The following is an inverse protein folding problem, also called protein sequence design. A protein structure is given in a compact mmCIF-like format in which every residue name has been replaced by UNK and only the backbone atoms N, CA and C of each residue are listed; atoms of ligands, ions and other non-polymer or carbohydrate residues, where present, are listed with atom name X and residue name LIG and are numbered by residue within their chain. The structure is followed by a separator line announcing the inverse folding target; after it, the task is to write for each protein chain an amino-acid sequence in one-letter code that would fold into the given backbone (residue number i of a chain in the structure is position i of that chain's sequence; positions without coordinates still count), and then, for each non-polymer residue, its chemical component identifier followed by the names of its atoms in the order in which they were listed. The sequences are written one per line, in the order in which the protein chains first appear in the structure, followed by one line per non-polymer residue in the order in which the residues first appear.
data_IF_249551430121
#
_entry.id   IF_249551430121
#
_cell.length_a   1.000
_cell.length_b   1.000
_cell.length_c   1.000
_cell.angle_alpha   90.00
_cell.angle_beta   90.00
_cell.angle_gamma   90.00
#
_symmetry.space_group_name_H-M   'P 1'
#
loop_
_entity.id
_entity.type
_entity.pdbx_description
1 polymer ?
#
# COMPACT_ATOMS: atom_id res chain seq x y z
N UNK A 1 18.62 13.02 -12.08
CA UNK A 1 20.67 12.54 -12.67
C UNK A 1 20.28 11.71 -13.65
N UNK A 2 19.74 10.79 -13.16
CA UNK A 2 19.94 9.82 -14.40
C UNK A 2 18.85 10.04 -16.26
N UNK A 3 17.89 10.47 -15.89
CA UNK A 3 17.01 11.44 -16.62
C UNK A 3 17.81 12.74 -17.52
N UNK A 4 18.76 12.67 -16.36
CA UNK A 4 19.06 13.80 -17.65
C UNK A 4 20.83 13.92 -17.99
N UNK A 5 21.16 12.00 -17.97
CA UNK A 5 22.35 11.72 -17.99
C UNK A 5 23.27 12.51 -17.31
N UNK A 6 23.41 12.78 -16.62
CA UNK A 6 24.49 13.43 -15.39
C UNK A 6 25.35 12.69 -14.49
N UNK A 7 26.47 12.92 -14.90
CA UNK A 7 27.24 11.43 -13.97
C UNK A 7 27.49 12.34 -12.45
N UNK A 8 27.20 10.86 -11.56
CA UNK A 8 26.87 11.36 -9.93
C UNK A 8 28.32 12.37 -9.68
N UNK A 9 29.39 11.79 -10.27
CA UNK A 9 30.70 12.83 -9.93
C UNK A 9 31.09 14.09 -9.83
N UNK A 10 30.05 14.46 -11.14
CA UNK A 10 30.21 15.55 -11.86
C UNK A 10 30.25 17.35 -11.05
N UNK A 11 29.84 17.22 -9.80
CA UNK A 11 29.32 17.79 -8.81
C UNK A 11 31.12 17.85 -7.61
N UNK A 12 31.66 17.05 -8.34
CA UNK A 12 32.80 17.10 -7.33
C UNK A 12 33.80 18.08 -7.38
N UNK A 13 34.37 18.50 -6.47
CA UNK A 13 35.74 19.27 -6.72
C UNK A 13 37.11 18.47 -6.62
N UNK A 14 36.83 17.41 -5.71
CA UNK A 14 38.14 16.52 -5.63
C UNK A 14 37.68 15.23 -6.05
N UNK A 15 38.61 14.27 -6.67
CA UNK A 15 39.18 12.38 -6.51
C UNK A 15 39.86 12.16 -6.39
N UNK A 16 39.48 11.22 -5.13
CA UNK A 16 40.99 10.59 -4.36
C UNK A 16 41.74 9.72 -5.78
N UNK A 17 41.33 9.66 -6.54
CA UNK A 17 42.35 9.11 -7.81
C UNK A 17 43.28 9.81 -8.62
N UNK A 18 43.00 11.37 -8.44
CA UNK A 18 44.04 12.28 -9.01
C UNK A 18 45.32 12.25 -8.70
N UNK A 19 45.91 11.94 -7.17
CA UNK A 19 46.69 11.69 -6.40
C UNK A 19 47.87 10.71 -6.95
N UNK A 20 47.36 9.21 -7.59
CA UNK A 20 48.07 8.25 -8.26
C UNK A 20 48.73 8.08 -8.92
N UNK A 21 49.88 7.62 -9.04
CA UNK A 21 51.26 7.36 -9.98
C UNK A 21 50.55 7.28 -11.35
N UNK A 22 49.61 6.33 -11.55
CA UNK A 22 49.02 6.71 -13.06
C UNK A 22 48.06 7.30 -13.91
N UNK A 23 47.64 8.35 -12.56
CA UNK A 23 46.58 9.14 -13.18
C UNK A 23 47.35 10.12 -14.03
N UNK A 24 46.22 10.13 -15.45
CA UNK A 24 46.40 10.90 -16.83
C UNK A 24 45.14 11.76 -16.54
N UNK A 25 45.90 12.70 -16.66
CA UNK A 25 44.92 14.59 -16.53
C UNK A 25 44.29 14.42 -17.46
N UNK A 26 44.90 14.35 -18.97
CA UNK A 26 44.48 14.21 -19.98
C UNK A 26 43.13 13.39 -20.62
N UNK A 27 43.43 12.25 -20.29
CA UNK A 27 41.98 11.32 -20.55
C UNK A 27 41.09 11.58 -19.88
N UNK A 28 41.38 12.13 -18.36
CA UNK A 28 40.51 12.37 -17.01
C UNK A 28 39.77 13.82 -18.01
N UNK A 29 40.55 15.05 -18.75
CA UNK A 29 39.62 16.03 -18.93
C UNK A 29 39.11 15.33 -19.79
N UNK A 30 39.12 14.34 -20.85
CA UNK A 30 38.45 14.44 -21.92
C UNK A 30 36.95 13.39 -21.44
N UNK A 31 37.55 12.64 -20.38
CA UNK A 31 36.37 11.95 -19.76
C UNK A 31 35.11 13.11 -19.36
N UNK A 32 35.78 14.07 -18.37
CA UNK A 32 34.60 15.31 -17.92
C UNK A 32 34.18 15.91 -19.11
N UNK A 33 34.72 16.69 -20.05
CA UNK A 33 34.16 16.89 -21.54
C UNK A 33 32.60 16.21 -22.19
N UNK A 34 32.94 15.00 -21.70
CA UNK A 34 32.33 13.91 -22.35
C UNK A 34 31.03 14.01 -21.18
N UNK A 35 30.78 14.19 -20.27
CA UNK A 35 30.41 14.19 -18.97
C UNK A 35 29.41 15.13 -19.21
N UNK A 36 30.11 16.33 -19.58
CA UNK A 36 29.36 18.13 -19.54
C UNK A 36 28.49 17.76 -20.66
N UNK A 37 28.71 17.14 -21.95
CA UNK A 37 28.04 17.11 -23.05
C UNK A 37 27.23 16.09 -23.37
N UNK A 38 27.21 14.90 -22.51
CA UNK A 38 25.89 14.12 -21.93
C UNK A 38 25.14 14.77 -21.10
N UNK A 39 25.86 15.27 -20.37
CA UNK A 39 24.65 16.55 -19.59
C UNK A 39 23.62 17.27 -20.39
N UNK A 40 24.27 17.95 -21.07
CA UNK A 40 23.62 19.09 -21.65
C UNK A 40 22.58 18.67 -22.65
N UNK A 41 22.90 17.70 -23.42
CA UNK A 41 22.13 16.67 -24.31
C UNK A 41 21.07 16.29 -23.44
N UNK A 42 21.17 15.47 -22.86
CA UNK A 42 20.27 14.69 -21.29
C UNK A 42 19.45 15.99 -21.12
N UNK A 43 19.65 17.48 -20.86
CA UNK A 43 18.61 18.11 -20.51
C UNK A 43 17.96 18.43 -21.07
N UNK A 44 18.13 18.83 -22.78
CA UNK A 44 18.02 19.43 -23.81
C UNK A 44 16.62 18.33 -23.75
N UNK A 45 16.60 17.09 -23.59
CA UNK A 45 15.61 15.84 -24.05
C UNK A 45 14.95 15.21 -22.37
N UNK A 46 15.35 15.94 -21.23
CA UNK A 46 14.79 15.93 -20.10
C UNK A 46 13.17 15.49 -20.09
N UNK A 47 12.66 14.31 -19.77
CA UNK A 47 11.62 14.08 -19.59
C UNK A 47 10.43 15.10 -18.22
N UNK A 48 9.26 15.54 -18.24
CA UNK A 48 8.62 15.98 -17.17
C UNK A 48 8.84 15.04 -16.14
N UNK A 49 8.95 15.72 -15.22
CA UNK A 49 9.29 14.77 -13.67
C UNK A 49 8.55 15.38 -12.61
N UNK A 50 7.40 14.93 -12.61
CA UNK A 50 6.35 15.28 -11.09
C UNK A 50 6.34 14.28 -9.82
N UNK A 51 7.16 15.25 -8.64
CA UNK A 51 7.19 14.33 -7.77
C UNK A 51 6.13 14.85 -6.32
N UNK A 52 5.77 13.97 -5.82
CA UNK A 52 4.94 14.31 -4.30
C UNK A 52 5.17 13.42 -3.40
N UNK A 53 4.80 13.96 -1.80
CA UNK A 53 4.30 13.44 -0.66
C UNK A 53 3.97 13.90 -0.25
N UNK A 54 3.15 13.50 0.87
CA UNK A 54 2.36 13.95 2.28
C UNK A 54 2.70 14.77 3.07
N UNK A 55 4.39 14.06 3.41
CA UNK A 55 4.62 15.03 3.93
C UNK A 55 5.67 16.25 3.16
N UNK A 56 5.63 17.74 3.98
CA UNK A 56 6.17 18.79 3.42
C UNK A 56 7.46 18.87 3.98
N UNK A 57 7.96 18.00 4.79
CA UNK A 57 9.57 18.28 5.25
C UNK A 57 10.51 17.66 3.70
N UNK A 58 10.05 16.28 3.23
CA UNK A 58 10.14 15.35 2.48
C UNK A 58 10.01 16.35 1.05
N UNK A 59 9.28 17.02 0.61
CA UNK A 59 9.23 17.94 -0.42
C UNK A 59 10.24 18.97 -0.49
N UNK A 60 10.32 19.88 1.08
CA UNK A 60 11.70 20.59 1.50
C UNK A 60 13.07 19.65 0.82
N UNK A 61 13.39 18.94 1.40
CA UNK A 61 14.39 18.10 1.03
C UNK A 61 14.94 17.95 -0.36
N UNK A 62 13.72 17.18 -0.94
CA UNK A 62 13.47 17.06 -2.49
C UNK A 62 14.47 18.59 -3.20
N UNK A 63 13.53 19.47 -2.57
CA UNK A 63 13.56 20.70 -3.45
C UNK A 63 15.49 21.45 -3.30
N UNK A 64 15.87 21.07 -2.12
CA UNK A 64 17.05 21.29 -1.61
C UNK A 64 17.86 20.68 -2.51
N UNK A 65 17.64 19.22 -2.52
CA UNK A 65 18.37 18.17 -3.33
C UNK A 65 18.72 18.22 -4.86
N UNK A 66 17.41 18.93 -5.46
CA UNK A 66 17.47 19.13 -6.99
C UNK A 66 18.28 20.15 -7.45
N UNK A 67 18.13 21.54 -6.50
CA UNK A 67 18.65 22.74 -6.44
C UNK A 67 19.89 22.45 -6.34
N UNK A 68 20.68 21.30 -5.67
CA UNK A 68 22.24 21.34 -4.96
C UNK A 68 22.85 20.87 -6.61
N UNK A 69 21.95 19.75 -7.28
CA UNK A 69 22.72 19.33 -8.34
C UNK A 69 22.12 20.18 -9.70
N UNK A 70 21.33 21.33 -9.46
CA UNK A 70 21.18 22.00 -11.08
C UNK A 70 19.76 21.88 -11.52
N UNK A 71 19.06 20.98 -10.86
CA UNK A 71 17.84 20.36 -11.79
C UNK A 71 16.75 20.30 -10.91
N UNK A 72 16.68 21.73 -10.16
CA UNK A 72 15.29 22.35 -9.79
C UNK A 72 14.50 22.70 -10.91
N UNK A 73 15.00 23.67 -11.78
CA UNK A 73 13.81 24.13 -13.13
C UNK A 73 13.44 22.64 -13.88
N UNK A 74 13.38 21.71 -13.34
CA UNK A 74 13.62 20.31 -14.47
C UNK A 74 12.30 19.22 -13.46
N UNK A 75 12.00 19.49 -12.35
CA UNK A 75 11.39 18.96 -11.57
C UNK A 75 10.71 19.52 -10.89
N UNK A 76 9.00 19.03 -10.85
CA UNK A 76 8.03 19.81 -10.45
C UNK A 76 7.69 18.82 -9.02
N UNK A 77 7.46 19.48 -7.53
CA UNK A 77 7.12 18.73 -6.53
C UNK A 77 5.98 19.13 -5.62
N UNK A 78 4.79 18.80 -5.02
CA UNK A 78 3.90 19.06 -4.59
C UNK A 78 4.18 18.12 -3.29
N UNK A 79 3.02 19.19 -2.06
CA UNK A 79 2.56 18.30 -0.76
C UNK A 79 1.52 17.77 -1.38
N UNK A 80 1.49 16.34 -1.37
CA UNK A 80 0.23 15.57 -2.37
C UNK A 80 -0.18 14.29 -1.14
N UNK A 81 -1.46 13.89 -1.14
CA UNK A 81 -1.38 12.32 -1.28
C UNK A 81 -1.42 11.58 -2.71
N UNK A 82 -0.91 10.58 -2.56
CA UNK A 82 -0.68 9.18 -3.44
C UNK A 82 -2.46 9.06 -4.10
N UNK A 83 -3.33 9.77 -3.27
CA UNK A 83 -4.86 9.15 -3.95
C UNK A 83 -5.33 10.74 -4.70
N UNK A 84 -4.40 11.29 -4.94
CA UNK A 84 -5.01 12.83 -5.57
C UNK A 84 -3.59 13.02 -6.63
N UNK A 85 -3.39 11.61 -7.86
CA UNK A 85 -2.06 11.71 -8.21
C UNK A 85 -2.86 12.49 -9.91
N UNK A 86 -3.90 12.53 -9.73
CA UNK A 86 -4.56 13.10 -11.23
C UNK A 86 -4.39 14.74 -10.87
N UNK A 87 -5.12 15.24 -9.79
CA UNK A 87 -5.30 16.73 -9.40
C UNK A 87 -3.63 17.39 -9.56
N UNK A 88 -2.85 16.38 -9.09
CA UNK A 88 -1.48 17.02 -9.24
C UNK A 88 -0.92 17.00 -10.66
N UNK A 89 -0.99 15.88 -11.01
CA UNK A 89 -0.72 16.15 -12.48
C UNK A 89 -1.26 17.55 -13.62
N UNK A 90 -2.34 17.43 -13.03
CA UNK A 90 -3.11 18.98 -13.30
C UNK A 90 -2.54 20.03 -12.98
N UNK A 91 -2.33 20.54 -11.59
CA UNK A 91 -1.48 21.31 -11.49
C UNK A 91 -0.32 21.65 -12.02
N UNK A 92 0.27 20.68 -12.44
CA UNK A 92 1.36 20.87 -13.34
C UNK A 92 1.42 21.18 -14.52
N UNK A 93 -0.07 21.20 -15.28
CA UNK A 93 -0.02 21.21 -16.48
C UNK A 93 0.26 19.96 -17.36
N UNK A 94 0.31 18.52 -16.79
CA UNK A 94 0.62 17.34 -17.37
C UNK A 94 -0.28 16.14 -17.44
N UNK A 95 -1.66 16.46 -16.67
CA UNK A 95 -2.88 15.96 -17.05
C UNK A 95 -3.29 15.08 -18.56
N UNK A 96 -2.48 15.67 -19.13
CA UNK A 96 -2.87 14.95 -20.77
C UNK A 96 -2.28 14.05 -21.03
N UNK A 97 -0.66 13.82 -20.23
CA UNK A 97 0.20 12.91 -20.44
C UNK A 97 -0.39 11.46 -21.09
N UNK A 98 -0.58 10.54 -22.09
CA UNK A 98 -1.07 9.37 -22.77
C UNK A 98 -0.18 8.24 -22.11
N UNK A 99 1.03 8.57 -21.47
CA UNK A 99 2.16 7.72 -21.29
C UNK A 99 3.19 8.04 -20.24
N UNK A 100 3.25 7.17 -19.42
CA UNK A 100 4.32 7.90 -17.84
C UNK A 100 4.74 6.72 -17.18
N UNK A 101 5.60 6.81 -16.21
CA UNK A 101 5.81 5.78 -15.39
C UNK A 101 5.60 6.31 -13.84
N UNK A 102 5.16 5.67 -13.23
CA UNK A 102 4.74 6.09 -11.59
C UNK A 102 6.06 5.38 -10.77
N UNK A 103 6.82 5.98 -10.09
CA UNK A 103 8.30 5.62 -9.49
C UNK A 103 8.01 5.52 -7.84
N UNK A 104 7.82 4.59 -7.14
CA UNK A 104 7.37 4.72 -6.11
C UNK A 104 8.45 3.72 -5.07
N UNK A 105 8.31 3.98 -3.50
CA UNK A 105 9.38 3.51 -2.89
C UNK A 105 8.03 3.17 -1.86
N UNK A 106 6.92 2.47 -1.70
CA UNK A 106 6.06 2.63 -0.75
C UNK A 106 6.69 2.59 1.14
N UNK A 107 6.22 3.05 2.03
CA UNK A 107 6.45 2.31 3.15
C UNK A 107 6.31 1.40 3.41
N UNK A 108 7.24 0.85 4.69
CA UNK A 108 7.43 -0.29 4.03
C UNK A 108 8.11 -0.99 6.42
N UNK A 109 8.12 -1.97 6.49
CA UNK A 109 8.93 -2.54 7.47
C UNK A 109 8.36 -2.36 8.75
N UNK A 110 8.70 -2.43 9.75
CA UNK A 110 8.43 -2.50 11.67
C UNK A 110 7.32 -1.25 12.18
N UNK A 111 7.89 -0.19 11.45
CA UNK A 111 7.56 1.25 11.41
C UNK A 111 5.51 1.44 11.47
N UNK A 112 5.17 0.35 10.67
CA UNK A 112 3.75 0.86 9.98
C UNK A 112 2.71 -0.61 10.77
N UNK A 113 1.57 0.11 11.56
CA UNK A 113 0.30 -1.21 11.62
C UNK A 113 0.16 -1.52 10.11
N UNK A 114 -0.39 -2.75 10.34
CA UNK A 114 -1.17 -3.07 8.98
C UNK A 114 -2.45 -2.53 8.64
N UNK A 115 -3.00 -1.74 9.68
CA UNK A 115 -4.15 -0.65 9.07
C UNK A 115 -3.29 0.92 8.28
N UNK A 116 -2.72 0.94 8.80
CA UNK A 116 -1.66 2.18 8.07
C UNK A 116 -1.50 1.49 6.51
N UNK A 117 -1.23 0.33 6.65
CA UNK A 117 -0.48 0.01 5.06
C UNK A 117 -2.21 -0.33 4.05
N UNK A 118 -2.94 -0.72 4.72
CA UNK A 118 -4.57 -0.72 4.28
C UNK A 118 -4.65 0.44 3.47
N UNK A 119 -4.54 1.56 4.51
CA UNK A 119 -4.69 3.30 4.26
C UNK A 119 -4.19 3.16 3.07
N UNK A 120 -2.69 2.96 2.89
CA UNK A 120 -1.66 3.97 2.10
C UNK A 120 -2.22 3.17 0.67
N UNK A 121 -2.42 1.70 0.88
CA UNK A 121 -2.85 1.13 -0.60
C UNK A 121 -3.73 1.51 -1.33
N UNK A 122 -4.61 1.26 -0.29
CA UNK A 122 -6.03 2.19 -1.01
C UNK A 122 -6.27 3.60 -1.29
N UNK A 123 -5.52 4.50 -1.13
CA UNK A 123 -4.86 5.92 -1.71
C UNK A 123 -3.92 5.41 -2.89
N UNK A 124 -2.53 4.71 -3.24
CA UNK A 124 -2.09 4.28 -3.81
C UNK A 124 -3.30 4.03 -5.29
N UNK A 125 -4.10 2.93 -5.01
CA UNK A 125 -4.58 2.56 -5.81
C UNK A 125 -5.74 3.47 -6.30
N UNK A 126 -6.34 4.51 -5.65
CA UNK A 126 -6.99 5.34 -6.19
C UNK A 126 -6.37 6.39 -7.20
N UNK A 127 -5.78 6.89 -6.36
CA UNK A 127 -4.66 7.56 -7.62
C UNK A 127 -4.04 6.85 -8.44
N UNK A 128 -3.62 5.74 -8.64
CA UNK A 128 -3.52 4.51 -9.92
C UNK A 128 -4.69 4.46 -11.35
N UNK A 129 -5.51 4.26 -10.14
CA UNK A 129 -6.99 4.07 -11.27
C UNK A 129 -7.28 5.26 -11.95
N UNK A 130 -6.73 6.50 -11.52
CA UNK A 130 -6.99 8.10 -11.93
C UNK A 130 -6.17 8.06 -13.75
N UNK A 131 -5.14 7.19 -13.55
CA UNK A 131 -4.04 7.09 -14.41
C UNK A 131 -4.36 6.83 -16.31
N UNK A 132 -3.79 7.02 -16.87
CA UNK A 132 -4.31 6.25 -18.48
C UNK A 132 -3.53 4.96 -18.40
N UNK A 133 -4.18 3.29 -18.87
CA UNK A 133 -4.38 2.68 -19.18
C UNK A 133 -2.59 2.59 -19.45
N UNK A 134 -2.10 3.32 -20.13
CA UNK A 134 -1.04 2.91 -20.99
C UNK A 134 0.28 3.33 -19.78
N UNK A 135 0.15 3.49 -18.85
CA UNK A 135 1.22 4.08 -17.81
C UNK A 135 1.92 2.79 -17.06
N UNK A 136 2.66 2.94 -16.40
CA UNK A 136 3.40 2.07 -15.64
C UNK A 136 3.67 2.48 -14.33
N UNK A 137 3.43 1.61 -13.11
CA UNK A 137 4.03 1.37 -11.96
C UNK A 137 5.50 0.62 -12.10
N UNK A 138 6.19 1.15 -11.13
CA UNK A 138 7.72 0.84 -10.48
C UNK A 138 7.80 0.58 -9.31
N UNK A 139 8.03 -0.13 -8.60
CA UNK A 139 7.99 0.05 -7.03
C UNK A 139 9.10 -0.80 -6.55
N UNK A 140 9.72 -0.65 -5.38
CA UNK A 140 10.70 -1.16 -4.49
C UNK A 140 9.99 -1.73 -3.56
N UNK A 141 9.66 -3.09 -3.26
CA UNK A 141 8.77 -3.17 -1.70
C UNK A 141 9.65 -4.32 -1.30
N UNK A 142 10.07 -4.82 0.09
CA UNK A 142 9.92 -5.91 0.20
C UNK A 142 8.32 -7.16 0.68
N UNK A 143 7.61 -6.27 0.37
CA UNK A 143 6.19 -6.65 0.43
C UNK A 143 5.62 -7.98 -0.27
N UNK A 144 5.90 -9.19 -0.18
CA UNK A 144 5.09 -10.04 -1.03
C UNK A 144 3.67 -10.23 -1.76
N UNK A 145 2.25 -9.59 -1.06
CA UNK A 145 1.57 -9.07 -1.17
C UNK A 145 1.53 -8.06 -1.77
N UNK A 146 2.43 -7.68 -2.07
CA UNK A 146 2.41 -6.26 -3.21
C UNK A 146 1.66 -6.58 -4.08
N UNK A 147 1.18 -7.69 -5.12
CA UNK A 147 0.55 -7.58 -6.29
C UNK A 147 -0.96 -7.70 -5.81
N UNK A 148 -1.17 -8.64 -4.81
CA UNK A 148 -2.55 -8.20 -4.46
C UNK A 148 -3.37 -7.19 -3.87
N UNK A 149 -2.56 -6.01 -3.47
CA UNK A 149 -3.45 -4.67 -4.04
C UNK A 149 -3.12 -3.72 -5.20
N UNK A 150 -2.60 -4.17 -5.74
CA UNK A 150 -2.47 -3.70 -7.25
C UNK A 150 -3.29 -4.28 -7.88
N UNK A 151 -3.82 -5.50 -6.99
CA UNK A 151 -4.28 -6.33 -8.60
C UNK A 151 -4.00 -7.10 -9.71
N UNK A 152 -2.95 -6.98 -10.16
CA UNK A 152 -1.91 -6.95 -11.29
C UNK A 152 -0.66 -8.41 -11.00
N UNK A 153 -0.35 -9.06 -12.06
CA UNK A 153 0.87 -9.59 -11.76
C UNK A 153 2.53 -8.44 -12.57
N UNK A 154 3.29 -8.13 -11.98
CA UNK A 154 4.39 -7.88 -12.44
C UNK A 154 4.70 -8.10 -13.89
N UNK A 155 5.03 -7.51 -15.13
CA UNK A 155 5.62 -7.72 -16.14
C UNK A 155 7.53 -7.56 -15.98
N UNK A 156 7.60 -7.18 -15.05
CA UNK A 156 9.34 -7.62 -14.87
C UNK A 156 9.53 -7.45 -13.44
N UNK A 157 10.08 -7.80 -12.80
CA UNK A 157 10.51 -8.49 -11.58
C UNK A 157 11.96 -8.60 -11.29
N UNK A 158 12.39 -7.80 -10.37
CA UNK A 158 13.91 -8.38 -9.83
C UNK A 158 14.53 -7.95 -8.53
N UNK A 159 14.93 -9.04 -7.91
CA UNK A 159 15.53 -8.99 -6.50
C UNK A 159 16.68 -7.79 -6.18
N UNK A 160 16.67 -7.02 -5.29
CA UNK A 160 17.85 -6.31 -4.55
C UNK A 160 18.01 -5.57 -3.28
N UNK A 161 18.95 -5.03 -2.63
CA UNK A 161 19.21 -5.37 -1.35
C UNK A 161 19.17 -3.87 -1.18
N UNK A 162 18.36 -3.32 -0.45
CA UNK A 162 18.18 -1.65 0.77
C UNK A 162 19.03 -2.47 1.82
N UNK A 163 20.34 -2.02 2.09
CA UNK A 163 21.06 -2.65 2.95
C UNK A 163 20.95 -3.70 3.34
N UNK A 164 20.83 -4.36 4.52
CA UNK A 164 20.37 -5.92 4.71
C UNK A 164 19.32 -6.56 4.56
N UNK A 165 18.03 -6.06 4.11
CA UNK A 165 16.91 -6.22 3.65
C UNK A 165 16.82 -6.60 2.03
N UNK A 166 16.70 -7.59 2.24
CA UNK A 166 16.14 -7.91 0.86
C UNK A 166 14.61 -7.80 0.61
N UNK A 167 14.73 -6.79 -1.05
CA UNK A 167 13.62 -6.01 -1.09
C UNK A 167 12.97 -6.57 -2.96
N UNK A 168 12.43 -6.31 -3.44
CA UNK A 168 11.99 -6.59 -4.95
C UNK A 168 11.62 -5.31 -5.50
N UNK A 169 12.23 -5.19 -6.63
CA UNK A 169 11.82 -3.83 -7.88
C UNK A 169 10.74 -4.52 -8.51
N UNK A 170 9.28 -4.26 -8.64
CA UNK A 170 8.47 -4.82 -9.64
C UNK A 170 8.11 -3.47 -10.68
N UNK A 171 7.48 -4.13 -11.77
CA UNK A 171 6.64 -3.04 -12.61
C UNK A 171 5.56 -3.44 -12.95
N UNK A 172 4.37 -2.92 -13.09
CA UNK A 172 3.67 -3.55 -13.55
C UNK A 172 2.64 -2.48 -14.71
N UNK A 173 1.67 -2.56 -15.16
CA UNK A 173 1.13 -2.17 -16.35
C UNK A 173 -0.05 -1.51 -15.88
N UNK A 174 -0.61 -0.37 -16.02
CA UNK A 174 -2.31 0.01 -15.52
C UNK A 174 -2.67 -0.30 -16.23
N UNK A 175 -4.45 -0.55 -16.60
CA UNK A 175 -5.21 -0.75 -16.86
C UNK A 175 -4.98 -2.34 -16.81
N UNK A 176 -4.50 -2.90 -16.54
CA UNK A 176 -4.62 -4.75 -16.70
C UNK A 176 -4.55 -4.88 -15.07
N UNK A 177 -5.32 -4.32 -14.48
CA UNK A 177 -5.39 -4.71 -12.73
C UNK A 177 -6.92 -5.60 -13.07
N UNK A 178 -6.93 -6.40 -12.91
CA UNK A 178 -8.21 -7.32 -12.49
C UNK A 178 -8.54 -7.29 -10.99
N UNK A 179 -9.22 -6.49 -10.95
CA UNK A 179 -9.95 -6.59 -9.53
C UNK A 179 -11.02 -7.17 -9.15
N UNK A 180 -11.29 -8.65 -8.81
CA UNK A 180 -12.55 -9.09 -8.39
C UNK A 180 -13.20 -8.68 -7.13
N UNK A 181 -14.54 -8.62 -7.45
CA UNK A 181 -15.59 -8.13 -6.51
C UNK A 181 -16.32 -8.78 -6.18
N UNK A 182 -16.88 -9.12 -4.29
CA UNK A 182 -18.10 -10.02 -4.46
C UNK A 182 -19.33 -9.28 -4.48
N UNK A 183 -20.10 -9.13 -4.91
CA UNK A 183 -21.92 -8.54 -4.71
C UNK A 183 -22.14 -9.50 -3.14
N UNK A 184 -22.77 -8.56 -2.37
CA UNK A 184 -22.99 -9.12 -1.27
C UNK A 184 -24.53 -8.32 -0.71
N UNK A 185 -25.07 -9.02 0.09
CA UNK A 185 -26.17 -8.45 0.96
C UNK A 185 -25.89 -8.18 2.55
N UNK A 186 -26.04 -6.96 3.13
CA UNK A 186 -25.38 -6.39 4.06
C UNK A 186 -26.82 -6.98 5.21
N UNK A 187 -26.38 -7.02 6.90
CA UNK A 187 -27.16 -7.21 7.50
C UNK A 187 -28.77 -6.72 7.96
N UNK A 188 -28.55 -5.50 6.90
CA UNK A 188 -29.52 -4.33 7.34
C UNK A 188 -30.27 -4.76 5.73
N UNK A 189 -30.00 -5.51 4.81
CA UNK A 189 -30.44 -6.12 3.30
C UNK A 189 -29.88 -5.21 2.27
N UNK A 190 -28.99 -4.67 2.56
CA UNK A 190 -27.97 -3.83 1.77
C UNK A 190 -27.40 -4.50 0.73
N UNK A 191 -27.80 -3.93 -0.99
CA UNK A 191 -26.93 -4.22 -1.93
C UNK A 191 -24.96 -4.03 -1.70
N UNK A 192 -23.99 -4.66 -1.70
CA UNK A 192 -22.97 -4.45 -1.01
C UNK A 192 -21.91 -4.92 -2.32
N UNK A 193 -21.08 -3.74 -3.07
CA UNK A 193 -19.85 -4.55 -3.74
C UNK A 193 -19.17 -4.66 -2.61
N UNK A 194 -18.08 -5.84 -2.86
CA UNK A 194 -16.91 -5.68 -2.05
C UNK A 194 -15.30 -6.36 -2.94
N UNK A 195 -14.63 -5.16 -2.85
CA UNK A 195 -13.60 -6.09 -3.51
C UNK A 195 -12.53 -7.26 -2.94
N UNK A 196 -12.01 -8.29 -3.26
CA UNK A 196 -11.60 -9.42 -2.82
C UNK A 196 -10.48 -10.19 -3.55
N UNK A 197 -9.85 -11.06 -2.64
CA UNK A 197 -8.33 -11.41 -3.04
C UNK A 197 -8.81 -12.84 -3.83
N UNK A 198 -9.70 -13.54 -3.20
CA UNK A 198 -9.40 -15.01 -3.13
C UNK A 198 -10.80 -15.52 -4.37
N UNK A 199 -11.15 -16.79 -4.53
CA UNK A 199 -11.97 -17.04 -6.03
C UNK A 199 -13.46 -17.47 -5.24
N UNK A 200 -13.17 -17.69 -4.08
CA UNK A 200 -14.91 -18.00 -3.65
C UNK A 200 -15.19 -17.56 -2.02
N UNK A 201 -15.28 -16.24 -1.79
CA UNK A 201 -15.39 -15.51 -0.62
C UNK A 201 -17.26 -15.24 -0.88
N UNK A 202 -17.62 -16.11 -1.29
CA UNK A 202 -19.03 -15.84 -1.25
C UNK A 202 -19.51 -16.88 -0.56
N UNK A 203 -18.72 -17.70 0.11
CA UNK A 203 -19.42 -18.96 1.16
C UNK A 203 -19.04 -18.14 3.09
N UNK A 204 -18.10 -17.59 2.73
CA UNK A 204 -17.93 -17.14 3.81
C UNK A 204 -19.09 -15.86 4.38
N UNK A 205 -18.96 -15.28 3.25
CA UNK A 205 -20.16 -13.76 3.65
C UNK A 205 -21.55 -14.79 3.69
N UNK A 206 -21.78 -15.43 3.21
CA UNK A 206 -23.34 -16.05 3.52
C UNK A 206 -23.21 -16.60 4.65
N UNK A 207 -21.93 -17.14 5.21
CA UNK A 207 -22.14 -18.34 6.66
C UNK A 207 -21.86 -16.80 7.54
N UNK A 208 -21.37 -16.08 7.47
CA UNK A 208 -21.23 -15.12 8.58
C UNK A 208 -22.49 -13.76 8.54
N UNK A 209 -23.53 -13.53 7.59
CA UNK A 209 -24.63 -12.94 7.38
C UNK A 209 -25.75 -13.71 8.26
N UNK A 210 -25.29 -15.25 8.18
CA UNK A 210 -26.42 -15.84 9.06
C UNK A 210 -26.63 -15.94 10.11
N UNK A 211 -24.93 -16.73 10.84
CA UNK A 211 -24.69 -16.24 12.07
C UNK A 211 -24.78 -15.03 12.70
N UNK A 212 -23.89 -14.43 12.12
CA UNK A 212 -24.54 -12.36 12.46
C UNK A 212 -26.27 -12.56 13.03
N UNK A 213 -27.08 -12.65 12.16
CA UNK A 213 -28.25 -12.80 12.24
C UNK A 213 -29.24 -13.52 13.25
N UNK A 214 -28.95 -14.66 13.18
CA UNK A 214 -28.88 -15.30 14.14
C UNK A 214 -28.46 -14.82 15.83
N UNK A 215 -27.43 -14.82 15.95
CA UNK A 215 -26.40 -14.39 17.24
C UNK A 215 -26.71 -12.93 17.53
N UNK A 216 -27.13 -12.01 17.22
CA UNK A 216 -28.00 -10.25 17.77
C UNK A 216 -28.96 -10.78 17.85
N UNK A 217 -30.02 -11.71 17.03
CA UNK A 217 -31.36 -11.73 18.05
C UNK A 217 -31.39 -12.63 19.43
N UNK A 218 -30.03 -13.45 19.29
CA UNK A 218 -30.10 -13.88 20.86
C UNK A 218 -29.60 -13.25 21.72
N UNK A 219 -28.91 -12.56 21.21
CA UNK A 219 -27.58 -11.30 22.07
C UNK A 219 -28.63 -10.49 23.17
N UNK A 220 -29.67 -9.83 21.57
CA UNK A 220 -30.66 -8.94 22.15
C UNK A 220 -31.36 -9.33 23.17
N UNK A 221 -32.23 -10.79 22.99
CA UNK A 221 -32.83 -11.09 23.78
C UNK A 221 -32.19 -11.58 25.19
N UNK A 222 -31.14 -11.47 25.19
CA UNK A 222 -30.11 -12.21 26.73
C UNK A 222 -29.94 -10.87 27.34
N UNK A 223 -29.83 -9.65 26.80
CA UNK A 223 -29.23 -8.24 27.20
C UNK A 223 -27.09 -8.30 27.21
N UNK A 224 -27.28 -9.10 26.11
CA UNK A 224 -25.38 -9.89 25.94
C UNK A 224 -24.90 -8.48 24.93
N UNK A 225 -23.20 -8.19 25.22
CA UNK A 225 -23.13 -6.55 24.69
C UNK A 225 -21.90 -7.28 23.88
N UNK A 226 -21.09 -8.64 24.35
CA UNK A 226 -19.74 -9.10 23.66
C UNK A 226 -20.35 -10.32 23.46
N UNK A 227 -20.14 -10.57 22.15
CA UNK A 227 -20.20 -12.20 21.63
C UNK A 227 -19.87 -12.61 20.35
N UNK A 228 -19.59 -13.68 20.01
CA UNK A 228 -18.79 -14.68 19.13
C UNK A 228 -20.24 -14.50 17.86
N UNK A 229 -19.82 -14.18 16.72
CA UNK A 229 -20.22 -13.75 15.31
C UNK A 229 -19.49 -14.98 14.60
N UNK A 230 -18.98 -15.46 14.57
CA UNK A 230 -18.11 -16.86 13.80
C UNK A 230 -16.58 -17.33 14.67
N UNK A 231 -16.78 -18.64 14.57
CA UNK A 231 -15.37 -19.57 15.07
C UNK A 231 -15.20 -20.75 14.11
N UNK A 232 -14.29 -20.56 12.99
CA UNK A 232 -13.95 -21.56 12.11
C UNK A 232 -14.73 -22.34 11.53
N UNK A 233 -15.69 -21.64 11.36
CA UNK A 233 -17.56 -22.56 10.43
C UNK A 233 -16.82 -23.20 9.05
N UNK A 234 -15.75 -22.10 8.57
CA UNK A 234 -15.39 -22.52 7.45
C UNK A 234 -13.88 -23.43 7.67
N UNK A 235 -13.28 -24.55 6.77
CA UNK A 235 -12.23 -25.09 6.86
C UNK A 235 -10.87 -24.10 6.23
N UNK A 236 -11.80 -22.97 5.29
CA UNK A 236 -10.75 -22.26 4.65
C UNK A 236 -10.64 -20.88 5.29
N UNK A 237 -11.65 -20.50 5.95
CA UNK A 237 -11.64 -19.28 7.22
C UNK A 237 -11.05 -19.75 8.68
N UNK A 238 -10.13 -20.40 9.08
CA UNK A 238 -9.79 -20.23 10.26
C UNK A 238 -9.98 -18.90 11.04
N UNK A 239 -11.18 -18.00 11.47
CA UNK A 239 -10.80 -16.87 11.81
C UNK A 239 -11.90 -17.07 13.72
N UNK A 240 -11.57 -16.35 14.37
CA UNK A 240 -12.53 -16.15 15.26
C UNK A 240 -13.19 -14.78 14.99
N UNK A 241 -14.62 -14.27 14.91
CA UNK A 241 -15.09 -12.99 14.91
C UNK A 241 -15.60 -12.73 16.11
N UNK A 242 -15.42 -11.48 16.70
CA UNK A 242 -16.03 -11.35 18.09
C UNK A 242 -16.48 -9.56 17.74
N UNK A 243 -17.69 -9.89 17.97
CA UNK A 243 -18.71 -8.40 18.02
C UNK A 243 -18.72 -7.67 19.48
N UNK A 244 -18.72 -6.41 19.87
CA UNK A 244 -18.64 -5.64 20.74
C UNK A 244 -19.51 -5.39 20.69
N UNK A 245 -20.86 -4.43 21.10
CA UNK A 245 -21.58 -3.53 21.40
C UNK A 245 -21.16 -2.65 22.53
N UNK A 246 -21.21 -1.05 22.87
CA UNK A 246 -21.74 -0.26 23.57
C UNK A 246 -22.55 -0.05 24.22
N UNK A 247 -22.69 -0.55 25.43
CA UNK A 247 -23.72 0.07 26.54
C UNK A 247 -24.17 1.34 26.89
N UNK A 248 -25.34 1.89 27.25
CA UNK A 248 -25.64 3.35 27.12
C UNK A 248 -25.05 3.64 28.09
N UNK A 249 -24.63 2.74 29.41
CA UNK A 249 -23.77 2.73 30.56
C UNK A 249 -22.16 3.59 30.30
N UNK A 250 -21.92 2.58 29.61
CA UNK A 250 -20.29 2.56 29.42
C UNK A 250 -20.17 4.21 28.36
N UNK A 251 -21.11 4.51 27.47
CA UNK A 251 -21.39 5.72 26.61
C UNK A 251 -21.65 6.69 27.88
N UNK A 252 -22.62 6.93 28.87
CA UNK A 252 -22.67 7.90 29.37
C UNK A 252 -21.19 7.96 30.85
N UNK A 253 -20.63 7.17 30.86
CA UNK A 253 -18.85 7.49 31.81
C UNK A 253 -17.75 7.57 31.10
N UNK A 254 -18.03 7.47 29.70
CA UNK A 254 -16.61 7.58 28.85
C UNK A 254 -16.93 8.79 27.65
N UNK A 255 -17.36 10.13 28.10
CA UNK A 255 -17.79 10.29 27.04
C UNK A 255 -16.97 11.29 26.01
N UNK A 256 -15.87 10.89 26.40
CA UNK A 256 -14.71 11.30 25.11
C UNK A 256 -14.47 10.02 23.92
N UNK A 257 -14.85 9.01 24.53
CA UNK A 257 -14.95 7.74 23.62
C UNK A 257 -15.97 7.15 23.43
N UNK A 258 -17.33 7.81 23.62
CA UNK A 258 -18.32 6.70 22.99
C UNK A 258 -18.50 6.44 21.73
N UNK A 259 -18.21 4.83 21.92
CA UNK A 259 -18.29 4.22 20.22
C UNK A 259 -19.94 4.20 20.01
N UNK A 260 -20.60 5.35 18.99
CA UNK A 260 -21.66 5.24 18.51
C UNK A 260 -21.80 4.01 16.97
N UNK A 261 -20.75 3.20 17.28
CA UNK A 261 -20.72 2.21 16.18
C UNK A 261 -20.34 1.20 16.99
N UNK A 262 -20.51 -0.07 17.01
CA UNK A 262 -20.14 -1.11 17.18
C UNK A 262 -18.24 -1.62 16.74
N UNK A 263 -17.83 -2.49 17.11
CA UNK A 263 -16.96 -2.93 16.49
C UNK A 263 -16.06 -3.98 16.84
N UNK A 264 -15.48 -4.74 15.75
CA UNK A 264 -15.18 -5.82 15.65
C UNK A 264 -13.60 -6.42 16.01
N UNK A 265 -13.30 -7.41 16.76
CA UNK A 265 -12.16 -8.01 16.63
C UNK A 265 -11.82 -9.44 16.23
N UNK A 266 -11.05 -9.39 14.76
CA UNK A 266 -11.02 -10.39 14.08
C UNK A 266 -9.41 -10.88 14.52
N UNK A 267 -9.49 -12.76 15.29
CA UNK A 267 -8.75 -13.36 15.82
C UNK A 267 -8.05 -13.83 14.29
N UNK A 268 -6.95 -14.26 13.88
CA UNK A 268 -6.86 -15.50 12.80
C UNK A 268 -6.34 -16.23 14.11
N UNK A 269 -6.42 -17.86 13.20
CA UNK A 269 -5.51 -19.05 14.09
C UNK A 269 -4.37 -19.01 13.38
N UNK A 270 -3.43 -19.45 13.86
CA UNK A 270 -2.59 -20.04 12.93
C UNK A 270 -2.31 -20.92 11.98
N UNK A 271 -2.41 -20.35 10.84
CA UNK A 271 -2.79 -21.42 9.83
C UNK A 271 -1.79 -22.62 9.70
N UNK A 272 -1.80 -23.66 9.47
CA UNK A 272 -0.95 -24.59 9.06
C UNK A 272 -0.03 -24.50 8.15
N UNK A 273 1.38 -25.03 8.58
CA UNK A 273 2.73 -25.02 7.30
C UNK A 273 2.37 -26.08 6.20
N UNK A 274 1.33 -26.45 6.27
CA UNK A 274 1.31 -27.04 4.77
C UNK A 274 0.00 -25.86 4.08
N UNK A 275 -0.44 -24.89 4.37
CA UNK A 275 -1.11 -23.76 3.64
C UNK A 275 -0.14 -22.54 3.41
N UNK A 276 -0.14 -22.41 1.99
CA UNK A 276 0.46 -21.28 1.34
C UNK A 276 0.14 -20.31 2.29
N UNK A 277 1.69 -19.47 2.46
CA UNK A 277 0.98 -18.15 2.79
C UNK A 277 0.51 -16.83 2.68
N UNK A 278 0.33 -17.38 1.29
CA UNK A 278 0.06 -15.91 0.30
C UNK A 278 -1.92 -16.25 0.22
N UNK A 279 -1.86 -17.79 0.21
CA UNK A 279 -3.50 -18.11 0.43
C UNK A 279 -3.98 -17.99 1.76
N UNK A 280 -3.36 -18.20 2.81
CA UNK A 280 -3.52 -17.48 3.82
C UNK A 280 -4.20 -16.17 4.31
N UNK A 281 -3.01 -15.49 3.58
CA UNK A 281 -3.47 -13.83 3.55
C UNK A 281 -4.33 -13.14 3.01
N UNK A 282 -4.52 -13.36 1.39
CA UNK A 282 -5.53 -13.39 0.81
C UNK A 282 -6.77 -13.56 1.98
N UNK A 283 -7.04 -14.93 2.36
CA UNK A 283 -8.95 -15.22 2.51
C UNK A 283 -8.33 -14.37 3.94
N UNK A 284 -7.43 -14.15 4.80
CA UNK A 284 -7.85 -13.25 6.15
C UNK A 284 -8.23 -11.63 5.86
N UNK A 285 -7.63 -11.15 4.84
CA UNK A 285 -7.94 -9.67 4.05
C UNK A 285 -9.25 -9.96 3.49
N UNK A 286 -10.00 -10.56 3.34
CA UNK A 286 -11.50 -11.07 2.49
C UNK A 286 -12.49 -11.33 3.63
N UNK A 287 -11.33 -11.59 4.52
CA UNK A 287 -12.40 -12.00 6.05
C UNK A 287 -12.98 -10.55 6.94
N UNK A 288 -11.74 -9.94 6.47
CA UNK A 288 -11.92 -8.18 7.21
C UNK A 288 -12.59 -7.44 6.52
N UNK A 289 -12.88 -7.16 5.24
CA UNK A 289 -13.31 -6.65 4.03
C UNK A 289 -14.84 -7.12 4.05
N UNK A 290 -15.01 -8.41 3.85
CA UNK A 290 -16.11 -9.10 4.15
C UNK A 290 -16.91 -8.87 5.42
N UNK A 291 -16.46 -8.96 6.52
CA UNK A 291 -17.05 -9.10 7.71
C UNK A 291 -17.51 -7.12 8.10
N UNK A 292 -16.45 -5.97 7.17
CA UNK A 292 -17.01 -4.50 7.83
C UNK A 292 -18.16 -4.69 6.96
N UNK A 293 -18.24 -5.05 5.59
CA UNK A 293 -19.23 -4.87 4.80
C UNK A 293 -20.34 -5.77 5.15
N UNK A 294 -20.49 -6.82 5.61
CA UNK A 294 -21.71 -7.38 6.19
C UNK A 294 -22.05 -7.15 7.16
N UNK A 295 -21.68 -6.59 8.32
CA UNK A 295 -21.91 -5.81 9.69
C UNK A 295 -22.63 -4.37 9.28
N UNK A 296 -21.84 -3.73 8.55
CA UNK A 296 -22.41 -2.46 8.31
C UNK A 296 -21.05 -1.67 8.76
N UNK A 297 -19.70 -1.76 9.48
CA UNK A 297 -19.02 -1.55 10.35
C UNK A 297 -18.07 -0.80 9.73
N UNK A 298 -17.60 0.18 10.23
CA UNK A 298 -16.63 1.03 9.35
C UNK A 298 -15.01 0.52 9.45
N UNK A 299 -14.21 0.37 8.57
CA UNK A 299 -12.73 -0.12 8.83
C UNK A 299 -12.09 0.22 9.91
N UNK A 300 -12.19 1.56 10.01
CA UNK A 300 -11.27 1.70 11.17
C UNK A 300 -12.05 1.56 12.91
N UNK A 301 -13.34 0.82 12.94
CA UNK A 301 -13.88 -0.14 14.00
C UNK A 301 -13.76 -1.37 13.80
N UNK A 302 -12.85 -1.89 12.83
CA UNK A 302 -12.47 -3.58 12.94
C UNK A 302 -10.63 -3.47 13.04
N UNK A 303 -10.91 -4.28 14.54
CA UNK A 303 -9.44 -4.82 14.70
C UNK A 303 -8.92 -6.01 14.54
N UNK A 304 -7.55 -6.53 14.11
CA UNK A 304 -7.22 -7.82 13.97
C UNK A 304 -6.10 -8.09 14.83
N UNK A 305 -6.26 -9.35 14.91
CA UNK A 305 -4.66 -10.18 15.82
C UNK A 305 -4.82 -11.64 15.03
N UNK A 306 -3.08 -11.90 15.45
CA UNK A 306 -3.17 -13.62 15.36
C UNK A 306 -3.34 -14.01 16.37
N UNK A 307 -3.90 -15.01 16.53
CA UNK A 307 -3.86 -16.32 17.77
C UNK A 307 -2.13 -17.28 17.61
N UNK A 308 -1.40 -16.62 18.18
CA UNK A 308 -0.51 -17.72 18.26
C UNK A 308 -0.54 -18.99 19.19
N UNK A 309 0.06 -20.40 18.88
CA UNK A 309 -0.88 -21.40 19.98
C UNK A 309 0.22 -20.98 20.81
N UNK A 310 -0.61 -20.94 22.21
CA UNK A 310 0.79 -21.47 23.11
C UNK A 310 1.20 -22.60 23.19
N UNK A 311 2.37 -22.69 23.07
CA UNK A 311 2.96 -23.71 23.62
C UNK A 311 3.13 -24.11 24.66
N UNK A 312 2.26 -24.95 24.91
CA UNK A 312 1.45 -26.05 26.36
C UNK A 312 2.98 -26.27 27.25
N UNK A 313 3.03 -25.37 28.42
CA UNK A 313 3.80 -25.83 29.28
C UNK A 313 3.76 -27.12 29.53
N UNK A 314 3.98 -27.98 29.16
CA UNK A 314 4.36 -29.59 30.38
C UNK A 314 4.96 -29.24 32.06
#
# INVERSE_FOLDING_TARGET
MMAADMAPGILRDYWGFSGWRQFDPEVFARLLAEADARLEAGLARMPRIVGSDIDPRAIEIARAQAGRVGLAGFIDLAVANCADMEATLEGFGVAQATQGCVVGNPPYGVRLMARDLDVFYGALQKGLDALPDAWTLTVITPDIHFDDYIGATPFTESAVYNGALETTVRTYRLGQAEHKTLSLVSLSGRDMVVPVLSDHPDQFAARLRKNAKARRKWAEQNQVLAFRLYDADLPDYAVAIDLFLASEEVRATHIERAFDVPYLLISEYQAPKSIDPHKAYRRFEDTVRIAAAVLEIPRDQVFTRVRKQAKGGG
#
